data_IF_920939283200
#
_entry.id   IF_920939283200
#
_cell.length_a   1.000
_cell.length_b   1.000
_cell.length_c   1.000
_cell.angle_alpha   90.00
_cell.angle_beta   90.00
_cell.angle_gamma   90.00
#
_symmetry.space_group_name_H-M   'P 1'
#
loop_
_entity.id
_entity.type
_entity.pdbx_description
1 polymer ?
#
# COMPACT_ATOMS: atom_id res chain seq x y z
N UNK A 1 4.34 -3.99 10.82
CA UNK A 1 4.26 -2.27 11.50
C UNK A 1 3.15 -1.73 11.15
N UNK A 2 2.38 -0.99 12.45
CA UNK A 2 0.81 -0.03 11.99
C UNK A 2 1.62 1.23 11.46
N UNK A 3 0.50 1.75 10.95
CA UNK A 3 0.56 3.21 10.91
C UNK A 3 1.06 4.05 12.34
N UNK A 4 0.37 3.71 13.14
CA UNK A 4 0.27 3.65 14.49
C UNK A 4 1.92 3.87 14.93
N UNK A 5 2.61 2.98 14.57
CA UNK A 5 3.97 2.22 14.81
C UNK A 5 5.28 3.61 14.28
N UNK A 6 4.88 4.14 13.41
CA UNK A 6 5.83 4.26 12.23
C UNK A 6 5.45 5.84 12.59
N UNK A 7 4.72 6.64 13.04
CA UNK A 7 4.13 7.76 13.60
C UNK A 7 5.04 7.75 14.56
N UNK A 8 4.90 7.00 15.86
CA UNK A 8 5.83 7.39 16.93
C UNK A 8 7.15 7.33 16.52
N UNK A 9 7.79 6.79 15.73
CA UNK A 9 9.05 6.40 15.76
C UNK A 9 9.66 7.70 14.64
N UNK A 10 8.68 8.65 13.81
CA UNK A 10 8.99 9.69 13.04
C UNK A 10 9.77 10.50 14.65
N UNK A 11 8.24 10.73 15.17
CA UNK A 11 8.31 11.62 16.07
C UNK A 11 9.66 11.57 17.05
N UNK A 12 10.06 10.30 17.72
CA UNK A 12 11.89 9.97 18.28
C UNK A 12 12.52 10.33 17.75
N UNK A 13 12.69 10.07 15.97
CA UNK A 13 13.85 10.44 15.49
C UNK A 13 14.06 11.81 15.25
N UNK A 14 13.14 12.53 15.40
CA UNK A 14 12.98 14.29 15.39
C UNK A 14 13.25 14.51 16.94
N UNK A 15 13.67 13.84 18.11
CA UNK A 15 13.68 13.87 19.20
C UNK A 15 12.92 14.33 20.05
N UNK A 16 11.70 14.88 19.28
CA UNK A 16 10.68 15.47 20.34
C UNK A 16 9.46 15.11 21.06
N UNK A 17 9.80 15.40 22.18
CA UNK A 17 8.77 14.49 23.22
C UNK A 17 7.36 14.89 22.62
N UNK A 18 6.39 13.71 22.71
CA UNK A 18 4.91 13.94 23.03
C UNK A 18 4.25 15.64 22.90
N UNK A 19 4.83 16.08 24.29
CA UNK A 19 4.31 17.34 24.33
C UNK A 19 5.10 18.48 23.36
N UNK A 20 5.67 18.55 22.87
CA UNK A 20 6.31 19.02 21.99
C UNK A 20 5.76 19.03 20.51
N UNK A 21 5.67 17.63 20.06
CA UNK A 21 4.99 17.55 19.30
C UNK A 21 3.77 18.19 18.79
N UNK A 22 2.60 17.84 20.04
CA UNK A 22 1.56 17.80 19.95
C UNK A 22 1.26 19.41 19.82
N UNK A 23 2.22 20.34 20.68
CA UNK A 23 2.04 21.80 20.13
C UNK A 23 2.64 22.61 18.89
N UNK A 24 3.83 21.49 18.28
CA UNK A 24 3.72 21.15 17.05
C UNK A 24 2.63 21.07 15.69
N UNK A 25 1.92 20.37 16.48
CA UNK A 25 0.41 20.42 15.81
C UNK A 25 -0.58 20.29 15.91
N UNK A 26 -0.55 21.54 16.31
CA UNK A 26 -1.63 21.94 17.21
C UNK A 26 -2.85 20.88 17.83
N UNK A 27 -2.12 20.16 18.49
CA UNK A 27 -3.15 19.08 19.15
C UNK A 27 -3.02 19.10 20.77
N UNK A 28 -3.72 18.47 21.48
CA UNK A 28 -3.38 18.13 22.84
C UNK A 28 -2.50 17.04 22.83
N UNK A 29 -1.61 16.66 24.14
CA UNK A 29 -0.76 15.84 24.33
C UNK A 29 -1.23 14.29 24.33
N UNK A 30 -2.88 14.65 24.64
CA UNK A 30 -3.24 13.49 25.31
C UNK A 30 -4.02 12.92 24.32
N UNK A 31 -4.46 14.17 23.09
CA UNK A 31 -4.79 13.48 21.38
C UNK A 31 -3.56 12.70 20.84
N UNK A 32 -2.40 12.89 20.79
CA UNK A 32 -1.21 12.54 20.45
C UNK A 32 -0.93 11.28 21.04
N UNK A 33 -1.06 11.21 22.29
CA UNK A 33 -0.73 9.81 22.85
C UNK A 33 -1.81 8.73 22.22
N UNK A 34 -3.12 9.09 22.36
CA UNK A 34 -4.11 8.38 22.01
C UNK A 34 -4.09 8.13 20.44
N UNK A 35 -3.38 8.69 19.71
CA UNK A 35 -2.79 8.09 18.30
C UNK A 35 -1.43 7.47 18.38
N UNK A 36 -0.86 7.78 19.21
CA UNK A 36 0.53 6.69 18.66
C UNK A 36 0.47 5.49 19.52
N UNK A 37 -0.54 5.54 20.86
CA UNK A 37 -1.35 3.87 21.56
C UNK A 37 -2.32 3.14 20.17
N UNK A 38 -2.65 3.85 19.34
CA UNK A 38 -3.92 3.40 18.41
C UNK A 38 -5.49 3.22 19.17
N UNK A 39 -5.38 4.14 20.15
CA UNK A 39 -6.64 4.20 20.74
C UNK A 39 -7.57 4.99 20.08
N UNK A 40 -6.99 6.23 19.31
CA UNK A 40 -7.98 6.58 18.47
C UNK A 40 -7.31 6.72 16.89
N UNK A 41 -8.35 6.43 15.62
CA UNK A 41 -8.30 6.74 14.46
C UNK A 41 -7.22 7.87 14.03
N UNK A 42 -6.44 7.79 13.56
CA UNK A 42 -5.92 9.79 13.24
C UNK A 42 -6.44 9.76 11.77
N UNK A 43 -7.05 10.80 11.67
CA UNK A 43 -7.56 11.78 10.20
C UNK A 43 -6.36 11.91 8.87
N UNK A 44 -6.82 11.36 7.88
CA UNK A 44 -5.79 11.97 6.57
C UNK A 44 -5.15 13.23 6.39
N UNK A 45 -6.39 14.41 6.93
CA UNK A 45 -5.35 15.78 7.32
C UNK A 45 -4.43 15.67 8.07
N UNK A 46 -4.88 15.03 9.41
CA UNK A 46 -3.78 15.04 10.84
C UNK A 46 -2.52 14.25 9.93
N UNK A 47 -2.26 13.17 9.27
CA UNK A 47 -1.43 12.34 8.79
C UNK A 47 -0.73 13.34 7.89
N UNK A 48 -1.24 14.24 7.45
CA UNK A 48 -0.51 14.95 6.56
C UNK A 48 0.72 16.23 7.45
N UNK A 49 -0.15 16.45 8.26
CA UNK A 49 0.42 17.39 9.16
C UNK A 49 1.59 17.00 9.79
N UNK A 50 1.15 15.65 10.40
CA UNK A 50 2.53 14.96 11.03
C UNK A 50 3.29 14.76 10.53
N UNK A 51 3.46 13.84 8.92
CA UNK A 51 4.39 14.63 8.16
C UNK A 51 5.48 15.60 7.83
N UNK A 52 4.44 16.81 7.61
CA UNK A 52 4.95 17.91 7.51
C UNK A 52 6.01 18.40 8.84
N UNK A 53 5.13 18.12 9.75
CA UNK A 53 6.00 18.64 11.13
C UNK A 53 7.41 17.84 11.68
N UNK A 54 7.07 16.34 10.68
CA UNK A 54 8.01 15.72 11.19
C UNK A 54 9.11 15.57 9.97
N UNK A 55 8.53 16.51 9.12
CA UNK A 55 9.55 16.47 8.07
C UNK A 55 9.64 14.88 7.22
N UNK A 56 9.16 14.34 7.33
CA UNK A 56 8.87 12.96 6.62
C UNK A 56 7.95 13.22 5.03
N UNK A 57 8.41 12.03 3.79
CA UNK A 57 7.85 11.95 2.69
C UNK A 57 6.78 11.27 3.01
N UNK A 58 5.19 11.27 2.36
CA UNK A 58 4.31 10.23 2.83
C UNK A 58 5.01 9.09 2.28
N UNK A 59 5.76 8.51 1.67
CA UNK A 59 6.52 7.17 1.76
C UNK A 59 7.08 6.53 2.69
N UNK A 60 7.13 7.47 3.53
CA UNK A 60 7.57 6.90 5.13
C UNK A 60 6.86 5.81 5.76
N UNK A 61 5.40 6.79 5.32
CA UNK A 61 3.95 6.29 6.20
C UNK A 61 3.53 5.12 5.42
N UNK A 62 3.48 5.38 4.23
CA UNK A 62 3.35 4.63 2.83
C UNK A 62 3.90 4.02 1.60
N UNK A 63 4.63 3.51 1.75
CA UNK A 63 5.64 3.14 0.68
C UNK A 63 5.33 3.00 -0.59
N UNK A 64 5.54 4.03 -1.56
CA UNK A 64 4.89 3.88 -2.58
C UNK A 64 5.78 2.31 -3.15
N UNK A 65 5.09 1.54 -4.47
CA UNK A 65 5.45 0.31 -4.84
C UNK A 65 6.96 -0.17 -4.85
N UNK A 66 7.62 0.63 -5.18
CA UNK A 66 8.61 -0.05 -5.23
C UNK A 66 9.62 -0.24 -3.95
N UNK A 67 9.66 -0.04 -2.67
CA UNK A 67 9.72 -0.92 -2.03
C UNK A 67 8.48 -1.76 -0.83
N UNK A 68 7.61 -1.49 -0.82
CA UNK A 68 6.39 -2.12 -0.89
C UNK A 68 5.95 -3.55 -0.96
N UNK A 69 6.96 -3.73 -2.50
CA UNK A 69 6.93 -4.75 -3.70
C UNK A 69 8.01 -6.09 -2.85
N UNK A 70 8.85 -5.10 -1.86
CA UNK A 70 10.27 -6.59 -1.51
C UNK A 70 9.48 -7.23 0.00
N UNK A 71 8.54 -6.66 0.66
CA UNK A 71 7.63 -7.35 1.66
C UNK A 71 6.62 -8.09 1.27
N UNK A 72 5.93 -7.94 0.38
CA UNK A 72 4.75 -9.06 -0.27
C UNK A 72 5.20 -9.75 -1.48
N UNK A 73 6.79 -9.32 -2.42
CA UNK A 73 6.97 -10.38 -3.02
C UNK A 73 7.77 -11.45 -2.08
N UNK A 74 8.11 -11.48 -0.47
CA UNK A 74 8.29 -12.61 -0.22
C UNK A 74 7.43 -13.57 -0.04
N UNK A 75 6.14 -13.55 0.73
CA UNK A 75 5.04 -14.59 0.38
C UNK A 75 4.77 -14.89 -1.01
N UNK A 76 4.77 -13.78 -2.46
CA UNK A 76 4.97 -13.83 -3.67
C UNK A 76 5.77 -14.67 -4.62
N UNK A 77 6.83 -14.63 -3.79
CA UNK A 77 8.11 -15.02 -4.88
C UNK A 77 8.06 -16.94 -4.78
N UNK A 78 7.38 -17.26 -3.78
CA UNK A 78 7.67 -18.83 -4.04
C UNK A 78 7.06 -19.73 -5.07
N UNK A 79 6.60 -18.77 -6.54
CA UNK A 79 5.59 -18.89 -7.40
C UNK A 79 5.86 -18.57 -8.87
N UNK A 80 6.50 -17.72 -9.12
CA UNK A 80 6.78 -16.83 -10.21
C UNK A 80 8.66 -16.47 -10.25
N UNK A 81 8.97 -17.44 -11.43
CA UNK A 81 10.59 -17.11 -11.66
C UNK A 81 10.63 -15.94 -12.10
N UNK A 82 12.09 -15.36 -12.40
CA UNK A 82 12.04 -14.37 -13.55
C UNK A 82 11.67 -14.28 -14.65
N UNK A 83 11.74 -15.47 -14.93
CA UNK A 83 11.44 -16.25 -16.45
C UNK A 83 9.49 -16.16 -16.97
N UNK A 84 8.99 -15.93 -16.14
CA UNK A 84 7.30 -15.81 -15.94
C UNK A 84 7.32 -14.71 -15.88
N UNK A 85 7.71 -13.58 -15.29
CA UNK A 85 7.88 -12.03 -15.49
C UNK A 85 8.13 -11.38 -16.80
N UNK A 86 8.73 -11.78 -17.88
CA UNK A 86 9.48 -11.53 -18.79
C UNK A 86 8.42 -11.81 -20.13
N UNK A 87 8.28 -13.46 -19.78
CA UNK A 87 7.03 -13.95 -20.92
C UNK A 87 5.62 -13.38 -20.15
N UNK A 88 5.27 -12.68 -19.61
CA UNK A 88 3.81 -11.64 -19.16
C UNK A 88 3.90 -10.55 -19.92
N UNK A 89 5.32 -9.96 -19.43
CA UNK A 89 5.50 -8.60 -20.16
C UNK A 89 5.37 -8.96 -21.90
N UNK A 90 5.73 -10.12 -22.54
CA UNK A 90 6.02 -10.69 -23.64
C UNK A 90 4.20 -10.38 -24.10
N UNK A 91 3.70 -11.51 -23.46
CA UNK A 91 1.87 -11.61 -23.93
C UNK A 91 1.42 -9.92 -23.25
N UNK A 92 1.87 -9.59 -22.67
CA UNK A 92 1.09 -8.12 -22.85
C UNK A 92 1.39 -6.90 -23.87
N UNK A 93 2.71 -7.19 -24.37
CA UNK A 93 2.97 -6.13 -25.77
C UNK A 93 2.25 -7.16 -26.85
N UNK A 94 2.06 -8.47 -27.06
CA UNK A 94 1.47 -9.23 -27.82
C UNK A 94 -0.15 -9.39 -28.03
N UNK A 95 -0.72 -8.75 -27.27
CA UNK A 95 -2.24 -8.28 -26.46
C UNK A 95 -2.68 -6.94 -25.98
N UNK A 96 -2.25 -5.79 -26.68
CA UNK A 96 -2.59 -4.85 -26.02
C UNK A 96 -3.93 -4.09 -25.29
N UNK A 97 -4.71 -4.99 -26.21
CA UNK A 97 -6.40 -4.73 -25.48
C UNK A 97 -6.49 -5.44 -24.39
N UNK A 98 -5.52 -6.63 -23.79
CA UNK A 98 -5.19 -7.29 -22.58
C UNK A 98 -4.98 -6.00 -21.50
N UNK A 99 -3.91 -5.59 -22.19
CA UNK A 99 -2.84 -4.57 -21.15
C UNK A 99 -3.59 -3.16 -20.87
N UNK A 100 -4.91 -2.78 -21.56
CA UNK A 100 -5.67 -1.91 -21.60
C UNK A 100 -6.58 -2.20 -20.25
N UNK A 101 -6.95 -3.61 -20.41
CA UNK A 101 -8.20 -4.04 -19.77
C UNK A 101 -7.55 -4.10 -18.02
N UNK A 102 -6.53 -4.56 -18.37
CA UNK A 102 -6.20 -4.65 -16.07
C UNK A 102 -5.59 -3.53 -16.08
N UNK A 103 -5.28 -2.45 -16.89
CA UNK A 103 -4.73 -1.11 -16.32
C UNK A 103 -6.30 -0.69 -15.82
N UNK A 104 -7.41 -0.45 -16.53
CA UNK A 104 -8.92 -0.24 -16.44
C UNK A 104 -9.07 -0.89 -14.75
N UNK A 105 -9.06 -2.10 -14.82
CA UNK A 105 -9.39 -2.99 -13.80
C UNK A 105 -8.43 -2.51 -12.44
N UNK A 106 -7.61 -2.11 -12.51
CA UNK A 106 -6.14 -1.75 -11.27
C UNK A 106 -7.02 -0.12 -10.98
N UNK A 107 -7.48 0.55 -12.00
CA UNK A 107 -8.07 1.81 -11.51
C UNK A 107 -9.46 1.62 -11.15
N UNK A 108 -10.16 0.29 -11.06
CA UNK A 108 -11.80 0.18 -10.20
C UNK A 108 -11.49 0.67 -8.74
N UNK A 109 -12.69 0.69 -8.31
CA UNK A 109 -12.68 1.01 -6.54
C UNK A 109 -13.21 -0.61 -5.87
N UNK A 110 -12.29 -0.81 -4.88
CA UNK A 110 -11.79 -2.04 -4.56
C UNK A 110 -13.06 -3.20 -4.79
N UNK A 111 -14.64 -2.51 -4.27
CA UNK A 111 -15.22 -3.95 -4.49
C UNK A 111 -15.45 -4.17 -6.00
N UNK A 112 -15.02 -3.71 -7.22
CA UNK A 112 -15.52 -3.64 -8.23
C UNK A 112 -14.26 -4.54 -8.83
N UNK A 113 -12.66 -4.39 -8.50
CA UNK A 113 -11.22 -4.79 -8.80
C UNK A 113 -11.40 -6.26 -8.59
N UNK A 114 -11.94 -6.30 -7.14
CA UNK A 114 -12.14 -7.75 -6.42
C UNK A 114 -12.81 -8.92 -7.42
N UNK A 115 -13.87 -8.32 -7.78
CA UNK A 115 -15.20 -9.22 -8.61
C UNK A 115 -14.18 -9.32 -10.13
N UNK A 116 -13.83 -8.43 -10.60
CA UNK A 116 -12.98 -8.24 -11.97
C UNK A 116 -11.91 -9.72 -11.92
N UNK A 117 -11.08 -9.61 -11.14
CA UNK A 117 -9.93 -10.17 -10.28
C UNK A 117 -10.43 -12.13 -10.36
N UNK A 118 -11.81 -11.87 -9.31
CA UNK A 118 -12.37 -13.16 -9.11
C UNK A 118 -12.65 -14.05 -10.54
N UNK A 119 -13.48 -13.21 -10.94
CA UNK A 119 -13.76 -13.45 -12.81
C UNK A 119 -12.53 -13.21 -13.53
N UNK A 120 -11.26 -13.23 -14.05
CA UNK A 120 -10.63 -13.42 -14.40
C UNK A 120 -10.03 -14.87 -14.12
N UNK A 121 -9.68 -15.02 -12.49
CA UNK A 121 -8.92 -16.18 -12.03
C UNK A 121 -10.24 -16.93 -12.37
N UNK A 122 -11.56 -17.55 -12.45
CA UNK A 122 -12.72 -18.16 -12.86
C UNK A 122 -12.71 -18.50 -14.32
N UNK A 123 -11.92 -17.80 -15.22
CA UNK A 123 -11.94 -17.98 -16.11
C UNK A 123 -11.00 -18.59 -17.00
N UNK A 124 -9.56 -18.44 -16.48
CA UNK A 124 -8.44 -19.13 -16.27
C UNK A 124 -8.77 -20.10 -16.24
N UNK A 125 -8.84 -20.88 -14.69
CA UNK A 125 -9.49 -22.46 -14.50
C UNK A 125 -10.32 -23.03 -15.20
N UNK A 126 -11.26 -22.29 -15.75
CA UNK A 126 -12.29 -22.93 -16.66
C UNK A 126 -11.44 -23.68 -18.15
N UNK A 127 -10.91 -22.64 -18.28
CA UNK A 127 -10.21 -23.02 -19.65
C UNK A 127 -8.66 -23.93 -19.33
N UNK A 128 -8.72 -23.88 -18.20
CA UNK A 128 -7.54 -25.01 -17.88
C UNK A 128 -7.86 -26.88 -17.89
N UNK A 129 -9.00 -26.44 -17.31
CA UNK A 129 -9.86 -27.85 -17.45
C UNK A 129 -10.24 -28.58 -18.87
N UNK A 130 -10.77 -27.19 -19.50
CA UNK A 130 -11.04 -28.01 -21.28
C UNK A 130 -10.13 -27.80 -21.72
N UNK A 131 -9.49 -29.15 -21.76
CA UNK A 131 -8.21 -29.30 -22.74
C UNK A 131 -8.83 -28.79 -24.60
N UNK A 132 -8.62 -27.51 -24.97
CA UNK A 132 -8.28 -26.79 -26.33
C UNK A 132 -7.28 -27.29 -26.31
#
# INVERSE_FOLDING_TARGET
MSLVHKITELRKLRGLTQEEAAKRLNISRATLSRYENGQQSIPAEMIEKILHVYDAPITTLFPTDEETVQSSASVLRERFEKSDLERIHQLLKEYPELQQSLVEIYHFPQKKRDLSVKQLVHLTQFFKKEKI
#
